data_IF_419929160164
#
_entry.id   IF_419929160164
#
_cell.length_a   1.000
_cell.length_b   1.000
_cell.length_c   1.000
_cell.angle_alpha   90.00
_cell.angle_beta   90.00
_cell.angle_gamma   90.00
#
_symmetry.space_group_name_H-M   'P 1'
#
loop_
_entity.id
_entity.type
_entity.pdbx_description
1 polymer ?
#
# COMPACT_ATOMS: atom_id res chain seq x y z
N UNK A 1 -1.91 -7.94 -6.54
CA UNK A 1 -1.58 -8.17 -5.06
C UNK A 1 -3.15 -8.46 -4.55
N UNK A 2 -3.31 -9.03 -3.32
CA UNK A 2 -4.92 -9.05 -3.22
C UNK A 2 -5.30 -7.72 -3.06
N UNK A 3 -6.77 -8.10 -3.64
CA UNK A 3 -8.01 -7.06 -3.69
C UNK A 3 -8.60 -7.19 -2.08
N UNK A 4 -8.22 -6.41 -1.45
CA UNK A 4 -9.03 -6.69 -0.11
C UNK A 4 -10.59 -6.30 0.06
N UNK A 5 -11.41 -5.54 -1.00
CA UNK A 5 -12.74 -5.19 -1.55
C UNK A 5 -12.87 -6.54 -2.42
N UNK A 6 -12.70 -7.46 -3.11
CA UNK A 6 -13.63 -7.64 -3.50
C UNK A 6 -13.25 -9.33 -3.41
N UNK A 7 -11.38 -9.71 -3.28
CA UNK A 7 -10.99 -10.91 -3.32
C UNK A 7 -12.06 -12.09 -1.86
N UNK A 8 -12.05 -13.33 -2.13
CA UNK A 8 -12.46 -13.82 -0.80
C UNK A 8 -10.95 -14.18 0.04
N UNK A 9 -9.87 -14.53 -0.26
CA UNK A 9 -8.35 -15.30 -0.06
C UNK A 9 -7.58 -14.33 0.04
N UNK A 10 -6.27 -14.22 1.17
CA UNK A 10 -5.30 -13.48 0.94
C UNK A 10 -3.80 -14.31 0.42
N UNK A 11 -4.45 -15.82 0.36
CA UNK A 11 -3.56 -16.43 0.36
C UNK A 11 -3.22 -16.94 -1.36
N UNK A 12 -4.53 -17.02 -1.61
CA UNK A 12 -4.73 -17.36 -2.90
C UNK A 12 -5.50 -16.91 -4.23
N UNK A 13 -4.97 -16.38 -4.89
CA UNK A 13 -5.92 -15.94 -5.98
C UNK A 13 -7.40 -16.97 -6.64
N UNK A 14 -7.97 -16.15 -7.70
CA UNK A 14 -9.39 -16.72 -8.08
C UNK A 14 -9.29 -17.90 -8.72
N UNK A 15 -7.97 -18.50 -9.23
CA UNK A 15 -8.15 -19.85 -9.50
C UNK A 15 -6.82 -20.82 -8.67
N UNK A 16 -7.25 -20.58 -7.40
CA UNK A 16 -6.61 -21.00 -6.26
C UNK A 16 -5.08 -21.09 -6.12
N UNK A 17 -4.23 -20.83 -6.95
CA UNK A 17 -3.22 -20.61 -6.87
C UNK A 17 -2.34 -19.54 -6.31
N UNK A 18 -1.56 -20.47 -5.24
CA UNK A 18 -0.80 -19.77 -4.49
C UNK A 18 -0.18 -18.18 -4.31
N UNK A 19 -0.14 -17.59 -3.60
CA UNK A 19 -0.17 -16.09 -3.77
C UNK A 19 1.42 -15.52 -2.71
N UNK A 20 2.39 -15.30 -3.53
CA UNK A 20 4.01 -15.10 -2.54
C UNK A 20 3.90 -14.15 -1.34
N UNK A 21 4.49 -14.35 -0.88
CA UNK A 21 4.49 -13.24 0.63
C UNK A 21 6.01 -12.69 0.44
N UNK A 22 6.93 -12.73 -0.40
CA UNK A 22 8.00 -11.96 -1.64
C UNK A 22 8.26 -12.52 -2.49
N UNK A 23 8.51 -11.57 -3.25
CA UNK A 23 9.59 -11.89 -4.48
C UNK A 23 10.82 -11.77 -4.43
N UNK A 24 11.61 -11.84 -5.16
CA UNK A 24 12.78 -11.36 -5.66
C UNK A 24 13.21 -11.48 -7.13
N UNK A 25 13.66 -10.48 -7.29
CA UNK A 25 14.26 -10.43 -9.17
C UNK A 25 13.00 -11.64 -10.05
N UNK A 26 11.81 -11.21 -9.58
CA UNK A 26 10.55 -11.74 -10.40
C UNK A 26 10.10 -13.19 -9.81
N UNK A 27 10.77 -13.55 -9.12
CA UNK A 27 10.29 -14.92 -8.02
C UNK A 27 10.25 -15.07 -7.17
N UNK A 28 9.52 -16.03 -6.68
CA UNK A 28 8.86 -16.26 -5.07
C UNK A 28 10.21 -17.25 -4.71
N UNK A 29 11.13 -16.80 -3.45
CA UNK A 29 12.20 -17.48 -3.24
C UNK A 29 12.06 -18.03 -1.68
N UNK A 30 11.55 -17.32 -1.00
CA UNK A 30 11.31 -17.52 0.57
C UNK A 30 9.73 -18.05 1.01
N UNK A 31 8.61 -17.58 0.99
CA UNK A 31 7.64 -18.44 1.03
C UNK A 31 6.13 -17.84 0.57
N UNK A 32 5.45 -18.78 0.32
CA UNK A 32 4.26 -17.83 0.16
C UNK A 32 3.20 -16.71 1.52
N UNK A 33 1.96 -16.44 1.30
CA UNK A 33 1.47 -15.71 2.43
C UNK A 33 1.10 -16.04 3.52
N UNK A 34 0.68 -17.91 3.19
CA UNK A 34 -0.11 -18.59 4.27
C UNK A 34 1.26 -18.70 4.70
N UNK A 35 2.60 -19.21 4.67
CA UNK A 35 3.77 -19.43 5.49
C UNK A 35 4.21 -18.07 6.32
N UNK A 36 3.99 -17.09 5.69
CA UNK A 36 4.11 -15.58 6.55
C UNK A 36 2.87 -15.60 7.73
N UNK A 37 1.55 -15.68 7.71
CA UNK A 37 0.88 -15.49 8.49
C UNK A 37 1.22 -16.95 9.54
N UNK A 38 1.43 -18.34 9.27
CA UNK A 38 1.57 -19.23 9.74
C UNK A 38 2.79 -18.80 10.83
N UNK A 39 3.92 -18.13 10.44
CA UNK A 39 4.98 -17.98 11.25
C UNK A 39 4.31 -16.66 12.19
N UNK A 40 3.85 -15.67 11.70
CA UNK A 40 3.41 -14.48 12.61
C UNK A 40 2.31 -14.87 13.82
N UNK A 41 1.41 -15.63 13.34
CA UNK A 41 0.40 -16.08 14.29
C UNK A 41 1.40 -16.98 15.93
N UNK A 42 2.40 -17.49 15.52
CA UNK A 42 3.02 -17.70 16.43
C UNK A 42 4.19 -16.57 17.41
N UNK A 43 4.96 -15.62 16.56
CA UNK A 43 5.40 -14.73 17.09
C UNK A 43 4.31 -13.22 17.25
N UNK A 44 3.26 -13.64 16.94
CA UNK A 44 2.54 -12.70 17.52
C UNK A 44 3.03 -11.11 17.26
N UNK A 45 3.71 -11.00 16.05
CA UNK A 45 4.41 -9.74 16.16
C UNK A 45 3.98 -9.44 14.63
N UNK A 46 5.29 -8.30 13.81
CA UNK A 46 5.26 -8.31 12.33
C UNK A 46 4.35 -7.80 11.34
N UNK A 47 4.26 -7.80 10.45
CA UNK A 47 3.87 -6.48 9.71
C UNK A 47 2.15 -7.29 9.45
N UNK A 48 1.97 -8.12 9.27
CA UNK A 48 0.20 -8.16 9.01
C UNK A 48 -0.47 -8.52 10.33
N UNK A 49 0.24 -8.67 11.48
CA UNK A 49 -0.39 -9.05 12.67
C UNK A 49 -0.57 -7.14 13.46
N UNK A 50 0.10 -6.54 13.00
CA UNK A 50 0.63 -5.01 13.18
C UNK A 50 -0.45 -4.48 12.12
N UNK A 51 -0.89 -4.48 10.80
CA UNK A 51 -1.88 -3.73 10.24
C UNK A 51 -2.88 -4.26 11.04
N UNK A 52 -3.60 -5.59 11.62
CA UNK A 52 -4.75 -6.08 11.73
C UNK A 52 -4.87 -4.85 13.18
N UNK A 53 -3.89 -5.31 14.14
CA UNK A 53 -3.48 -4.27 15.48
C UNK A 53 -3.97 -2.78 15.37
N UNK A 54 -3.94 -2.17 14.27
CA UNK A 54 -4.15 -0.91 13.90
C UNK A 54 -5.11 -0.49 13.18
N UNK A 55 -5.51 -1.46 12.37
CA UNK A 55 -6.36 -0.80 11.42
C UNK A 55 -8.24 -1.96 11.88
N UNK A 56 -8.00 -2.96 12.39
CA UNK A 56 -8.90 -4.00 12.80
C UNK A 56 -9.87 -3.19 14.02
N UNK A 57 -10.99 -3.27 13.63
CA UNK A 57 -11.99 -3.28 14.74
C UNK A 57 -11.70 -3.75 16.32
N UNK A 58 -11.16 -2.64 17.51
CA UNK A 58 -11.50 -3.25 18.56
C UNK A 58 -12.69 -3.81 19.10
N UNK A 59 -12.66 -4.60 19.99
CA UNK A 59 -14.18 -5.25 19.87
C UNK A 59 -13.90 -5.59 21.61
N UNK A 60 -15.08 -5.37 22.22
CA UNK A 60 -15.46 -4.96 23.91
C UNK A 60 -14.82 -5.81 25.02
N UNK A 61 -14.06 -6.38 24.53
CA UNK A 61 -12.91 -7.67 25.66
C UNK A 61 -12.09 -6.96 25.65
N UNK A 62 -11.48 -5.80 24.43
CA UNK A 62 -9.65 -5.74 24.05
C UNK A 62 -9.58 -5.94 23.33
N UNK A 63 -9.59 -7.10 22.42
CA UNK A 63 -8.97 -7.57 21.39
C UNK A 63 -9.38 -7.15 20.10
N UNK A 64 -9.09 -8.12 19.33
CA UNK A 64 -9.18 -6.94 17.75
C UNK A 64 -9.75 -7.96 16.78
N UNK A 65 -10.65 -7.49 15.98
CA UNK A 65 -11.02 -8.63 14.68
C UNK A 65 -9.80 -8.41 13.58
N UNK A 66 -9.39 -9.45 13.06
CA UNK A 66 -8.89 -9.72 12.10
C UNK A 66 -9.95 -9.26 10.67
N UNK A 67 -8.99 -8.73 9.58
CA UNK A 67 -9.34 -8.39 8.51
C UNK A 67 -9.09 -9.84 7.61
N UNK A 68 -8.76 -10.97 7.85
CA UNK A 68 -8.75 -12.47 7.42
C UNK A 68 -8.14 -13.28 8.54
N UNK A 69 -8.87 -14.88 8.33
CA UNK A 69 -7.98 -15.31 9.19
C UNK A 69 -6.40 -15.96 9.28
N UNK A 70 -5.78 -16.03 9.86
CA UNK A 70 -4.51 -16.24 9.45
C UNK A 70 -4.21 -17.48 9.24
N UNK A 71 -5.46 -19.16 9.22
CA UNK A 71 -4.92 -19.98 9.35
C UNK A 71 -5.61 -20.61 8.01
N UNK A 72 -6.93 -19.84 7.24
CA UNK A 72 -7.28 -20.44 6.09
C UNK A 72 -7.11 -19.20 4.85
N UNK A 73 -6.70 -17.89 5.38
CA UNK A 73 -6.91 -16.98 4.58
C UNK A 73 -8.00 -16.04 4.12
N UNK A 74 -8.96 -16.85 4.69
CA UNK A 74 -10.49 -15.84 4.19
C UNK A 74 -10.53 -14.67 4.99
N UNK A 75 -11.33 -13.62 3.97
CA UNK A 75 -10.87 -12.09 4.22
C UNK A 75 -12.88 -12.04 5.00
N UNK A 76 -12.64 -11.51 6.26
CA UNK A 76 -13.89 -11.20 6.96
C UNK A 76 -14.22 -9.94 6.02
N UNK A 77 -15.54 -9.89 5.74
CA UNK A 77 -15.92 -9.04 4.74
C UNK A 77 -16.46 -8.18 5.47
N UNK A 78 -17.03 -8.28 6.51
CA UNK A 78 -17.06 -6.85 8.42
C UNK A 78 -15.98 -6.16 8.11
N UNK A 79 -14.85 -6.66 8.36
CA UNK A 79 -14.25 -5.82 8.52
C UNK A 79 -13.58 -4.57 7.62
N UNK A 80 -13.96 -5.32 6.07
CA UNK A 80 -13.72 -4.34 4.65
C UNK A 80 -13.59 -2.32 4.87
N UNK A 81 -14.93 -2.46 5.39
CA UNK A 81 -15.49 -1.05 5.70
C UNK A 81 -14.43 -0.30 6.70
N UNK A 82 -14.09 -1.24 7.74
CA UNK A 82 -13.63 -0.74 8.77
C UNK A 82 -12.13 -0.23 8.34
N UNK A 83 -11.26 -1.12 7.36
CA UNK A 83 -10.25 -1.23 7.22
C UNK A 83 -10.09 -0.13 5.93
N UNK A 84 -11.17 -0.02 5.17
CA UNK A 84 -11.69 1.21 4.19
C UNK A 84 -10.98 2.40 4.50
N UNK A 85 -11.34 3.18 6.08
CA UNK A 85 -11.23 4.44 6.50
C UNK A 85 -9.41 4.85 6.70
N UNK A 86 -8.87 3.58 6.50
CA UNK A 86 -7.18 3.87 6.64
C UNK A 86 -6.67 3.88 4.60
N UNK A 87 -7.39 3.26 3.90
CA UNK A 87 -7.03 3.29 3.04
C UNK A 87 -6.60 5.06 1.75
N UNK A 88 -5.78 5.17 2.17
CA UNK A 88 -5.15 6.47 1.22
C UNK A 88 -5.79 7.04 0.30
N UNK A 89 -5.00 6.11 -0.73
CA UNK A 89 -6.00 5.81 -1.56
C UNK A 89 -7.24 6.19 -2.00
N UNK A 90 -7.89 5.37 -1.47
CA UNK A 90 -9.79 5.89 -1.70
C UNK A 90 -10.07 6.96 -1.20
N UNK A 91 -9.02 7.35 0.02
CA UNK A 91 -9.68 8.90 0.36
C UNK A 91 -9.15 10.29 -0.12
N UNK A 92 -7.86 10.10 -0.84
CA UNK A 92 -7.39 10.72 -1.62
C UNK A 92 -8.46 11.24 -2.91
N UNK A 93 -8.67 9.95 -3.59
CA UNK A 93 -9.42 9.67 -4.63
C UNK A 93 -11.08 10.16 -4.47
N UNK A 94 -11.38 10.32 -3.48
CA UNK A 94 -12.88 10.28 -3.28
C UNK A 94 -13.31 11.90 -2.73
N UNK A 95 -11.87 12.79 -2.45
CA UNK A 95 -11.95 14.15 -1.42
C UNK A 95 -11.06 14.94 -2.47
N UNK A 96 -10.62 14.50 -3.69
CA UNK A 96 -9.40 15.69 -4.29
C UNK A 96 -9.90 17.19 -4.46
N UNK A 97 -10.83 17.59 -4.28
CA UNK A 97 -11.67 18.83 -4.77
C UNK A 97 -11.54 19.54 -3.50
N UNK A 98 -11.64 18.85 -2.61
CA UNK A 98 -11.71 19.35 -1.20
C UNK A 98 -10.09 19.18 -0.36
N UNK A 99 -9.08 18.46 -1.17
CA UNK A 99 -7.94 18.39 -0.44
C UNK A 99 -6.76 19.15 -1.80
N UNK A 100 -7.34 19.82 -2.95
CA UNK A 100 -6.16 20.29 -3.72
C UNK A 100 -5.92 21.37 -3.59
N UNK A 101 -6.80 22.53 -2.78
CA UNK A 101 -6.03 23.58 -2.19
C UNK A 101 -5.29 23.27 -1.49
N UNK A 102 -4.87 22.11 -0.61
CA UNK A 102 -3.91 22.13 0.37
C UNK A 102 -2.95 21.03 -0.07
N UNK A 103 -3.14 20.67 -0.99
CA UNK A 103 -2.10 19.05 -1.70
C UNK A 103 -1.71 19.48 -2.52
N UNK A 104 -2.49 20.09 -3.75
CA UNK A 104 -1.82 20.17 -5.48
C UNK A 104 -0.60 20.63 -5.57
N UNK A 105 0.25 19.72 -6.28
CA UNK A 105 1.79 19.62 -6.69
C UNK A 105 2.72 19.20 -5.19
N UNK A 106 1.62 19.02 -3.84
CA UNK A 106 2.89 18.53 -2.88
C UNK A 106 3.27 17.42 -2.34
N UNK A 107 2.32 16.57 -2.93
CA UNK A 107 2.34 14.92 -3.05
C UNK A 107 3.57 14.58 -4.43
N UNK A 108 4.11 13.64 -3.42
CA UNK A 108 5.06 12.72 -4.46
C UNK A 108 5.20 11.47 -3.70
N UNK A 109 5.33 10.36 -4.81
CA UNK A 109 5.05 8.89 -4.63
C UNK A 109 6.27 8.07 -5.42
N UNK A 110 7.42 7.52 -5.10
CA UNK A 110 8.01 7.19 -5.54
C UNK A 110 8.42 5.52 -4.59
N UNK A 111 8.54 4.55 -5.87
CA UNK A 111 8.61 2.76 -6.05
C UNK A 111 9.36 2.36 -7.28
N UNK A 112 9.52 1.09 -6.89
CA UNK A 112 10.12 -0.04 -7.35
C UNK A 112 8.92 -0.49 -8.38
N UNK A 113 10.07 -0.80 -9.44
CA UNK A 113 9.11 -1.41 -10.48
C UNK A 113 9.01 -2.90 -10.12
N UNK A 114 9.89 -3.60 -9.64
CA UNK A 114 9.52 -4.89 -9.03
C UNK A 114 10.18 -4.90 -7.73
N UNK A 115 9.00 -4.35 -6.62
CA UNK A 115 9.29 -4.07 -5.36
C UNK A 115 8.73 -5.58 -4.54
N UNK A 116 9.72 -5.86 -3.78
CA UNK A 116 9.68 -7.48 -3.22
C UNK A 116 8.44 -7.65 -2.62
N UNK A 117 7.28 -6.75 -1.96
CA UNK A 117 5.70 -7.26 -1.23
C UNK A 117 4.98 -6.77 -2.58
N UNK A 118 5.02 -6.39 -3.82
CA UNK A 118 4.27 -5.76 -5.11
C UNK A 118 3.58 -4.36 -4.60
N UNK A 119 4.73 -3.67 -3.88
CA UNK A 119 4.15 -1.98 -3.77
C UNK A 119 3.25 -1.73 -4.89
N UNK A 120 4.66 -1.47 -5.97
CA UNK A 120 4.01 -1.19 -7.24
C UNK A 120 2.74 -1.52 -7.60
N UNK A 121 1.92 -2.10 -7.66
CA UNK A 121 0.34 -2.37 -7.91
C UNK A 121 -0.23 -1.61 -7.58
N UNK A 122 -0.02 -1.07 -6.16
CA UNK A 122 -0.87 0.05 -5.41
C UNK A 122 -0.85 1.16 -5.54
N UNK A 123 0.36 1.98 -6.09
CA UNK A 123 0.81 3.04 -6.38
C UNK A 123 0.32 2.91 -8.17
N UNK A 124 0.41 2.15 -8.85
CA UNK A 124 0.37 1.98 -9.92
C UNK A 124 -1.29 2.65 -10.49
N UNK A 125 -2.33 1.75 -9.21
CA UNK A 125 -4.09 2.06 -9.03
C UNK A 125 -3.81 3.26 -8.50
N UNK A 126 -3.52 4.49 -7.81
CA UNK A 126 -3.69 5.59 -7.32
C UNK A 126 -2.65 6.26 -8.08
N UNK A 127 -1.77 5.92 -9.04
CA UNK A 127 -1.66 7.11 -10.17
C UNK A 127 -2.21 6.93 -11.43
N UNK A 128 -3.01 6.02 -11.94
CA UNK A 128 -4.08 5.99 -12.61
C UNK A 128 -5.21 6.76 -11.95
N UNK A 129 -5.46 6.39 -11.08
CA UNK A 129 -6.72 7.36 -10.31
C UNK A 129 -6.30 8.84 -10.47
N UNK A 130 -5.02 9.66 -10.36
CA UNK A 130 -4.52 10.47 -9.93
C UNK A 130 -4.71 10.87 -11.62
N UNK A 131 -4.28 10.23 -12.85
CA UNK A 131 -4.37 10.63 -14.44
C UNK A 131 -5.48 10.72 -14.61
N UNK A 132 -6.32 10.10 -14.38
CA UNK A 132 -8.44 10.16 -14.97
C UNK A 132 -8.57 11.03 -13.69
N UNK A 133 -8.43 11.46 -12.59
CA UNK A 133 -8.91 12.83 -12.15
C UNK A 133 -8.25 13.76 -12.48
N UNK A 134 -7.31 14.14 -13.52
CA UNK A 134 -6.42 15.30 -13.39
C UNK A 134 -5.88 15.71 -11.91
N UNK A 135 -5.21 14.87 -11.07
CA UNK A 135 -4.65 15.29 -9.83
C UNK A 135 -3.68 15.65 -9.92
N UNK A 136 -2.91 16.50 -9.49
CA UNK A 136 -1.54 17.19 -9.41
C UNK A 136 -0.68 16.46 -8.52
N UNK A 137 -0.65 15.15 -8.63
CA UNK A 137 0.48 14.19 -7.55
C UNK A 137 1.68 13.53 -8.17
N UNK A 138 2.70 14.43 -7.98
CA UNK A 138 3.90 13.80 -8.86
C UNK A 138 4.20 11.84 -8.36
N UNK A 139 4.62 10.91 -9.82
CA UNK A 139 4.72 9.32 -9.21
C UNK A 139 6.20 9.36 -10.24
N UNK A 140 6.93 8.78 -9.61
CA UNK A 140 8.26 7.78 -9.90
C UNK A 140 8.50 6.66 -9.50
N UNK A 141 8.27 5.57 -10.33
CA UNK A 141 8.58 3.80 -11.23
C UNK A 141 9.98 4.34 -11.22
N UNK A 142 10.85 3.63 -10.60
CA UNK A 142 12.25 3.73 -10.24
C UNK A 142 12.48 1.92 -10.63
N UNK A 143 13.25 1.74 -11.20
CA UNK A 143 14.15 0.58 -11.91
C UNK A 143 14.54 -0.31 -10.65
N UNK A 144 14.34 -1.20 -9.82
CA UNK A 144 14.82 -1.50 -8.76
C UNK A 144 13.40 -2.72 -7.70
N UNK A 145 13.93 -3.19 -7.00
CA UNK A 145 13.24 -3.83 -5.81
C UNK A 145 12.91 -3.28 -4.47
N UNK A 146 12.62 -2.71 -3.66
CA UNK A 146 12.21 -2.38 -2.14
C UNK A 146 14.04 -1.94 -1.57
N UNK A 147 15.34 -2.78 -1.76
CA UNK A 147 15.99 -2.24 -1.33
C UNK A 147 17.26 -1.99 -2.27
N UNK A 148 16.71 -1.37 -3.44
CA UNK A 148 17.56 -0.98 -4.51
C UNK A 148 17.21 0.15 -4.92
N UNK A 149 16.25 0.78 -4.46
CA UNK A 149 15.79 2.04 -4.48
C UNK A 149 16.54 2.95 -4.72
N UNK A 150 17.14 3.17 -4.02
CA UNK A 150 18.08 3.93 -3.54
C UNK A 150 19.25 4.91 -4.59
N UNK A 151 18.44 4.98 -5.37
CA UNK A 151 19.21 5.46 -6.72
C UNK A 151 19.85 7.53 -6.95
N UNK A 152 20.73 7.65 -7.87
CA UNK A 152 20.84 8.98 -7.66
C UNK A 152 19.15 9.69 -8.47
N UNK A 153 18.60 8.91 -9.33
CA UNK A 153 17.55 8.96 -10.23
C UNK A 153 16.35 9.45 -8.96
N UNK A 154 15.92 8.43 -7.67
CA UNK A 154 15.41 8.70 -6.93
C UNK A 154 15.23 10.53 -6.17
N UNK A 155 16.62 10.45 -5.58
CA UNK A 155 17.33 11.56 -5.12
C UNK A 155 17.07 12.59 -6.24
N UNK A 156 17.62 12.92 -6.54
CA UNK A 156 17.50 14.39 -7.97
C UNK A 156 16.15 14.52 -7.90
N UNK A 157 15.08 13.68 -8.74
CA UNK A 157 13.83 13.64 -8.50
C UNK A 157 13.00 14.29 -7.40
N UNK A 158 13.40 13.54 -6.09
CA UNK A 158 12.71 14.19 -5.01
C UNK A 158 13.13 15.72 -4.63
N UNK A 159 14.76 15.43 -4.60
CA UNK A 159 14.76 17.12 -4.63
C UNK A 159 14.41 18.09 -5.47
N UNK A 160 14.24 18.05 -7.06
CA UNK A 160 13.41 18.94 -8.03
C UNK A 160 12.00 19.01 -7.03
N UNK A 161 11.66 18.23 -6.87
CA UNK A 161 9.81 18.34 -6.61
C UNK A 161 9.88 19.01 -4.76
N UNK A 162 10.73 19.00 -3.91
CA UNK A 162 10.96 19.77 -2.54
C UNK A 162 10.99 20.51 -2.80
N UNK A 163 12.24 21.14 -4.16
CA UNK A 163 12.57 22.96 -4.09
C UNK A 163 11.45 23.59 -4.77
N UNK A 164 10.94 22.85 -6.15
CA UNK A 164 9.42 23.47 -6.37
C UNK A 164 8.40 23.33 -5.42
N UNK A 165 8.13 22.70 -4.34
CA UNK A 165 7.41 22.87 -3.80
C UNK A 165 7.21 24.03 -2.22
N UNK A 166 9.13 24.22 -2.12
CA UNK A 166 9.44 25.10 -1.38
C UNK A 166 9.16 26.34 -1.92
N UNK A 167 9.61 27.00 -3.01
CA UNK A 167 9.79 27.92 -3.83
C UNK A 167 8.86 28.49 -4.45
N UNK A 168 7.23 27.63 -4.33
CA UNK A 168 6.08 27.68 -4.27
C UNK A 168 5.31 28.23 -3.08
N UNK A 169 5.95 27.73 -2.17
CA UNK A 169 4.64 28.15 -0.78
C UNK A 169 5.88 29.51 -0.30
N UNK A 170 7.24 29.94 -0.85
CA UNK A 170 7.69 30.66 -0.40
C UNK A 170 6.97 32.39 -1.12
N UNK A 171 6.56 31.87 -1.99
CA UNK A 171 5.36 32.98 -2.81
C UNK A 171 3.90 33.04 -2.41
N UNK A 172 3.75 31.99 -1.22
CA UNK A 172 2.52 32.48 -0.48
C UNK A 172 2.31 33.41 0.83
N UNK A 173 3.75 33.16 0.83
CA UNK A 173 4.24 33.76 2.48
C UNK A 173 4.18 35.52 1.75
#
# INVERSE_FOLDING_TARGET
GVNIYADANVFTDKNGKLLPGMTMGGKTYVNYKKDVCAWERIVRSEQYMSFNAVFGSRKTDGSIDYLWDFSSGEINPREREQWRKYDISNYITANWNTLKPKLANKILITVGDADNWSLEKAVLLLKKDAEDKQMEISFKIISGDHSTVHTSEKDKFGAEHAKKTYEAWLKER
#
